data_IF_787690395099
#
_entry.id   IF_787690395099
#
_cell.length_a   1.000
_cell.length_b   1.000
_cell.length_c   1.000
_cell.angle_alpha   90.00
_cell.angle_beta   90.00
_cell.angle_gamma   90.00
#
_symmetry.space_group_name_H-M   'P 1'
#
loop_
_entity.id
_entity.type
_entity.pdbx_description
1 polymer ?
#
# COMPACT_ATOMS: atom_id res chain seq x y z
N UNK A 1 -9.18 3.45 -31.11
CA UNK A 1 -9.28 2.74 -30.01
C UNK A 1 -10.00 2.94 -28.56
N UNK A 2 -10.66 1.53 -27.84
CA UNK A 2 -11.35 1.65 -27.24
C UNK A 2 -10.63 2.04 -25.63
N UNK A 3 -11.24 3.08 -25.13
CA UNK A 3 -10.94 3.51 -23.56
C UNK A 3 -11.49 2.38 -22.51
N UNK A 4 -10.57 1.95 -21.43
CA UNK A 4 -11.73 1.17 -20.89
C UNK A 4 -11.55 1.72 -19.94
N UNK A 5 -12.70 1.52 -19.29
CA UNK A 5 -13.34 1.97 -18.16
C UNK A 5 -13.30 1.81 -17.27
N UNK A 6 -12.66 0.84 -16.42
CA UNK A 6 -11.96 0.65 -15.59
C UNK A 6 -10.32 0.19 -15.61
N UNK A 7 -9.81 1.38 -16.06
CA UNK A 7 -7.95 1.59 -16.14
C UNK A 7 -7.77 1.72 -14.90
N UNK A 8 -8.23 1.78 -13.61
CA UNK A 8 -7.74 2.32 -12.17
C UNK A 8 -8.02 0.99 -11.27
N UNK A 9 -6.57 0.54 -11.05
CA UNK A 9 -6.38 -0.70 -10.34
C UNK A 9 -6.39 -0.19 -8.89
N UNK A 10 -7.34 -0.75 -7.71
CA UNK A 10 -7.12 -0.55 -6.41
C UNK A 10 -6.97 -1.74 -5.84
N UNK A 11 -6.12 -2.00 -4.73
CA UNK A 11 -5.40 -3.14 -4.29
C UNK A 11 -5.66 -2.54 -2.90
N UNK A 12 -5.82 -3.73 -1.90
CA UNK A 12 -5.93 -3.17 -0.33
C UNK A 12 -5.33 -4.52 -0.08
N UNK A 13 -4.64 -4.51 1.25
CA UNK A 13 -4.25 -5.80 2.25
C UNK A 13 -3.43 -5.03 3.31
N UNK A 14 -3.85 -6.48 4.00
CA UNK A 14 -2.52 -6.04 5.61
C UNK A 14 -2.34 -7.49 6.19
N UNK A 15 -1.19 -7.19 6.89
CA UNK A 15 -0.37 -8.21 7.28
C UNK A 15 0.12 -7.72 8.54
N UNK A 16 0.19 -8.93 9.70
CA UNK A 16 0.16 -8.75 10.77
C UNK A 16 1.90 -9.19 10.77
N UNK A 17 2.85 -8.45 11.49
CA UNK A 17 4.43 -9.28 10.78
C UNK A 17 5.15 -8.24 12.23
N UNK A 18 5.92 -8.82 12.84
CA UNK A 18 6.83 -7.86 13.66
C UNK A 18 7.45 -7.36 12.62
N UNK A 19 7.91 -5.89 12.88
CA UNK A 19 8.86 -5.22 12.02
C UNK A 19 9.80 -4.46 13.05
N UNK A 20 11.11 -4.38 12.76
CA UNK A 20 12.44 -3.49 13.39
C UNK A 20 12.67 -2.48 12.70
N UNK A 21 12.28 -2.17 11.71
CA UNK A 21 12.61 -1.17 11.04
C UNK A 21 11.49 -0.27 10.57
N UNK A 22 10.25 -0.06 10.67
CA UNK A 22 9.19 0.46 10.34
C UNK A 22 9.79 1.33 10.17
N UNK A 23 10.21 2.84 10.53
CA UNK A 23 10.89 3.93 9.94
C UNK A 23 11.10 4.02 8.30
N UNK A 24 12.38 2.71 8.45
CA UNK A 24 12.76 2.81 7.34
C UNK A 24 12.07 2.34 6.25
N UNK A 25 11.25 1.63 6.51
CA UNK A 25 10.27 0.91 5.62
C UNK A 25 9.26 2.39 4.55
N UNK A 26 8.90 2.92 5.66
CA UNK A 26 7.93 4.20 5.47
C UNK A 26 8.94 4.97 4.50
N UNK A 27 9.90 5.19 4.41
CA UNK A 27 10.80 5.93 3.77
C UNK A 27 10.86 5.42 2.25
N UNK A 28 11.51 4.14 2.51
CA UNK A 28 11.35 3.30 1.17
C UNK A 28 9.94 2.98 0.16
N UNK A 29 8.86 2.93 0.57
CA UNK A 29 7.89 2.48 0.32
C UNK A 29 7.13 3.54 0.05
N UNK A 30 7.63 4.99 0.29
CA UNK A 30 6.65 6.23 0.13
C UNK A 30 7.88 6.89 -1.40
N UNK A 31 8.80 6.52 -1.38
CA UNK A 31 9.39 6.90 -2.85
C UNK A 31 9.12 5.30 -3.24
N UNK A 32 8.80 4.44 -3.84
CA UNK A 32 9.05 3.41 -4.51
C UNK A 32 7.25 3.75 -5.30
N UNK A 33 6.23 4.17 -4.05
CA UNK A 33 4.89 4.43 -4.58
C UNK A 33 4.99 5.42 -5.30
N UNK A 34 5.91 6.50 -5.33
CA UNK A 34 5.69 7.86 -5.83
C UNK A 34 6.45 7.76 -7.42
N UNK A 35 7.68 6.69 -7.31
CA UNK A 35 7.94 6.19 -8.67
C UNK A 35 6.86 5.74 -9.51
N UNK A 36 6.01 5.30 -8.82
CA UNK A 36 5.06 4.38 -10.19
C UNK A 36 4.04 5.05 -9.46
N UNK A 37 3.97 6.51 -9.36
CA UNK A 37 2.53 7.53 -9.50
C UNK A 37 1.42 6.87 -8.42
N UNK A 38 1.53 5.82 -8.10
CA UNK A 38 0.73 5.19 -7.14
C UNK A 38 -0.22 6.36 -6.22
N UNK A 39 -1.50 6.15 -6.03
CA UNK A 39 -2.04 7.37 -4.95
C UNK A 39 -2.98 6.15 -3.74
N UNK A 40 -2.89 6.72 -2.72
CA UNK A 40 -3.27 5.99 -1.50
C UNK A 40 -2.84 6.30 -0.77
N UNK A 41 -3.24 5.39 0.60
CA UNK A 41 -2.23 5.06 2.14
C UNK A 41 -1.57 4.30 2.33
N UNK A 42 -0.24 3.79 2.81
CA UNK A 42 0.21 2.94 3.20
C UNK A 42 0.45 2.99 5.08
N UNK A 43 -0.40 2.35 5.79
CA UNK A 43 0.10 2.54 7.22
C UNK A 43 1.20 1.53 7.68
N UNK A 44 2.46 2.02 8.39
CA UNK A 44 3.18 0.90 9.00
C UNK A 44 3.68 1.19 10.39
N UNK A 45 3.48 -0.09 10.87
CA UNK A 45 3.79 0.03 12.36
C UNK A 45 4.78 -1.26 12.66
N UNK A 46 5.06 -1.28 14.51
CA UNK A 46 6.28 -2.16 14.44
C UNK A 46 5.49 -3.49 14.46
N UNK A 47 3.52 -3.56 14.26
CA UNK A 47 3.44 -5.01 14.02
C UNK A 47 2.53 -5.41 12.75
N UNK A 48 3.10 -4.46 11.98
CA UNK A 48 2.56 -4.62 10.43
C UNK A 48 2.16 -3.53 9.09
N UNK A 49 1.85 -4.01 8.33
CA UNK A 49 1.43 -2.62 7.20
C UNK A 49 -0.34 -3.32 6.83
N UNK A 50 -0.33 -1.86 6.61
CA UNK A 50 -1.60 -2.22 5.95
C UNK A 50 -1.91 -0.90 4.72
N UNK A 51 -2.43 -0.97 3.48
CA UNK A 51 -2.58 -0.50 3.09
C UNK A 51 -3.73 -0.31 1.89
N UNK A 52 -4.09 0.90 1.08
CA UNK A 52 -5.00 0.92 0.19
C UNK A 52 -4.32 1.87 -1.19
N UNK A 53 -4.41 1.24 -2.50
CA UNK A 53 -3.30 2.31 -3.15
C UNK A 53 -4.39 2.24 -4.81
N UNK A 54 -3.74 2.69 -5.73
CA UNK A 54 -4.66 2.74 -6.52
C UNK A 54 -3.83 2.93 -7.74
N UNK A 55 -3.92 2.75 -8.89
CA UNK A 55 -3.07 3.42 -10.06
C UNK A 55 -3.05 2.57 -11.19
N UNK A 56 -2.62 2.28 -12.42
CA UNK A 56 -2.49 1.38 -13.27
C UNK A 56 -1.75 0.20 -12.91
N UNK A 57 -2.57 -0.86 -13.97
CA UNK A 57 -2.24 -2.64 -13.76
C UNK A 57 -0.49 -2.73 -13.63
N UNK A 58 0.34 -1.51 -14.50
CA UNK A 58 1.97 -2.16 -14.24
C UNK A 58 1.86 -1.62 -12.69
N UNK A 59 1.80 -0.59 -12.62
CA UNK A 59 2.49 0.30 -10.87
C UNK A 59 1.81 -0.82 -10.01
N UNK A 60 0.79 -1.13 -10.01
CA UNK A 60 0.26 -2.13 -8.42
C UNK A 60 0.52 -3.47 -8.90
N UNK A 61 0.84 -4.21 -10.07
CA UNK A 61 1.84 -5.07 -10.16
C UNK A 61 2.87 -5.20 -9.66
N UNK A 62 3.77 -3.81 -9.99
CA UNK A 62 5.09 -3.60 -9.34
C UNK A 62 5.75 -3.73 -7.87
N UNK A 63 3.95 -2.41 -7.29
CA UNK A 63 4.38 -2.62 -5.93
C UNK A 63 4.17 -3.92 -5.46
N UNK A 64 3.01 -4.75 -5.51
CA UNK A 64 3.17 -5.94 -4.95
C UNK A 64 4.46 -7.10 -5.29
N UNK A 65 4.98 -7.00 -6.56
CA UNK A 65 6.11 -7.60 -7.00
C UNK A 65 7.54 -7.28 -5.64
N UNK A 66 7.31 -5.89 -5.61
CA UNK A 66 8.61 -5.21 -4.43
C UNK A 66 8.01 -5.71 -3.29
N UNK A 67 6.91 -5.88 -2.76
CA UNK A 67 6.80 -6.05 -1.66
C UNK A 67 6.79 -7.09 -1.12
N UNK A 68 6.88 -8.19 -2.24
CA UNK A 68 7.04 -9.73 -2.09
C UNK A 68 8.92 -9.56 -1.99
N UNK A 69 9.60 -9.10 -2.48
CA UNK A 69 10.79 -9.25 -2.20
C UNK A 69 11.01 -9.20 -0.78
N UNK A 70 10.54 -9.13 0.23
CA UNK A 70 10.83 -8.87 1.20
C UNK A 70 10.03 -9.85 2.04
N UNK A 71 10.55 -10.90 2.33
CA UNK A 71 10.20 -12.48 2.82
C UNK A 71 8.72 -12.22 4.22
N UNK A 72 9.02 -10.99 4.35
CA UNK A 72 7.95 -10.49 5.65
C UNK A 72 6.50 -10.17 5.17
N UNK A 73 6.55 -10.12 3.83
CA UNK A 73 5.23 -9.67 2.96
C UNK A 73 4.85 -10.38 1.96
N UNK A 74 5.70 -11.24 1.95
CA UNK A 74 5.06 -12.73 0.77
C UNK A 74 3.14 -13.18 1.60
N UNK A 75 2.23 -13.32 0.15
CA UNK A 75 1.29 -13.77 0.36
C UNK A 75 0.55 -12.88 1.09
N UNK A 76 0.77 -11.29 1.26
CA UNK A 76 -0.60 -11.02 1.63
C UNK A 76 -1.90 -11.27 0.71
N UNK A 77 -3.04 -11.22 1.41
CA UNK A 77 -4.29 -11.44 0.94
C UNK A 77 -4.59 -9.92 0.58
N UNK A 78 -4.61 -10.01 -1.18
CA UNK A 78 -5.26 -8.72 -1.39
C UNK A 78 -6.42 -8.96 -2.12
N UNK A 79 -7.47 -7.35 -1.88
CA UNK A 79 -8.72 -7.25 -2.35
C UNK A 79 -8.64 -6.30 -3.30
N UNK A 80 -8.59 -6.70 -4.82
CA UNK A 80 -8.73 -5.96 -6.00
C UNK A 80 -9.88 -5.38 -6.65
N UNK A 81 -10.08 -4.36 -6.76
CA UNK A 81 -11.18 -3.83 -7.38
C UNK A 81 -11.01 -2.98 -8.48
N UNK A 82 -11.84 -2.33 -9.49
CA UNK A 82 -11.08 -1.61 -10.34
C UNK A 82 -11.93 -0.19 -10.07
N UNK A 83 -12.01 0.75 -10.87
CA UNK A 83 -12.40 1.72 -11.18
C UNK A 83 -12.08 2.92 -12.11
N UNK A 84 -13.03 3.91 -13.00
CA UNK A 84 -12.92 4.75 -13.93
C UNK A 84 -11.75 5.65 -13.92
N UNK A 85 -11.82 5.92 -12.63
CA UNK A 85 -11.08 7.51 -12.35
C UNK A 85 -10.52 6.75 -10.82
N UNK A 86 -9.14 7.80 -10.82
CA UNK A 86 -7.97 7.40 -9.47
C UNK A 86 -9.02 8.22 -8.18
N UNK A 87 -9.24 7.28 -7.03
CA UNK A 87 -9.83 7.41 -6.07
C UNK A 87 -9.42 7.98 -5.09
N UNK A 88 -7.77 8.52 -5.34
CA UNK A 88 -7.37 8.88 -4.50
C UNK A 88 -6.51 10.18 -4.96
N UNK A 89 -5.89 11.76 -3.51
CA UNK A 89 -5.44 12.70 -4.12
C UNK A 89 -3.76 12.58 -3.84
N UNK A 90 -3.31 11.58 -2.91
CA UNK A 90 -2.64 11.86 -2.83
C UNK A 90 -1.45 10.52 -2.16
N UNK A 91 -0.48 10.32 -2.00
CA UNK A 91 0.35 9.05 -1.92
C UNK A 91 0.79 9.02 -0.76
N UNK A 92 0.62 8.45 0.66
CA UNK A 92 0.85 8.84 1.81
C UNK A 92 1.43 7.52 2.09
N UNK A 93 2.58 7.62 2.71
CA UNK A 93 3.12 6.49 3.70
C UNK A 93 3.41 6.48 5.06
N UNK A 94 2.65 6.29 6.07
CA UNK A 94 2.80 6.51 7.39
C UNK A 94 3.15 5.49 8.40
N UNK A 95 4.37 5.95 9.19
CA UNK A 95 4.55 5.41 10.75
C UNK A 95 3.51 5.31 11.05
N UNK A 96 2.19 4.32 11.77
CA UNK A 96 1.36 4.69 13.16
C UNK A 96 1.91 3.50 14.48
N UNK A 97 1.58 4.46 15.27
CA UNK A 97 1.73 3.75 16.56
C UNK A 97 0.10 3.38 17.10
N UNK A 98 0.25 1.30 16.77
CA UNK A 98 -1.12 0.62 17.60
C UNK A 98 -0.59 0.38 18.35
N UNK A 99 -1.63 1.41 19.69
CA UNK A 99 -1.01 0.67 20.90
C UNK A 99 -3.03 0.80 21.29
N UNK A 100 -3.20 -0.78 21.89
CA UNK A 100 -4.89 -0.76 22.38
C UNK A 100 -5.07 0.06 22.69
N UNK A 101 -4.60 0.51 24.01
CA UNK A 101 -5.54 1.55 24.85
C UNK A 101 -5.69 2.89 24.25
N UNK A 102 -4.64 3.37 22.99
CA UNK A 102 -5.38 4.73 22.75
C UNK A 102 -5.99 5.30 22.37
N UNK A 103 -6.71 3.90 22.32
CA UNK A 103 -7.87 4.45 21.48
C UNK A 103 -8.81 5.39 22.55
N UNK A 104 -8.85 5.02 23.41
CA UNK A 104 -9.57 5.73 24.60
C UNK A 104 -8.94 6.58 25.21
N UNK A 105 -7.97 6.49 25.23
CA UNK A 105 -7.31 7.61 25.44
C UNK A 105 -8.02 8.50 25.71
#
# INVERSE_FOLDING_TARGET
>A
MAVNKNSVVNIAGYKFEPLVDPIDLVSLYQKKCDELKLKGTMLISKNGINFSLAGTKQATDTIITFLEEDNRFLNIPLKVTYSETQPFRRMTVSYTHLRAHETET
#
